data_IF_385777142549
#
_entry.id   IF_385777142549
#
_cell.length_a   1.000
_cell.length_b   1.000
_cell.length_c   1.000
_cell.angle_alpha   90.00
_cell.angle_beta   90.00
_cell.angle_gamma   90.00
#
_symmetry.space_group_name_H-M   'P 1'
#
loop_
_entity.id
_entity.type
_entity.pdbx_description
1 polymer ?
#
# COMPACT_ATOMS: atom_id res chain seq x y z
N UNK A 1 0.80 -3.86 18.15
CA UNK A 1 1.74 -3.28 17.68
C UNK A 1 1.32 -2.14 17.36
N UNK A 2 2.57 -1.08 17.90
CA UNK A 2 2.60 0.18 18.19
C UNK A 2 3.32 1.15 16.76
N UNK A 3 2.70 1.78 15.85
CA UNK A 3 3.60 2.08 14.93
C UNK A 3 3.49 3.88 15.28
N UNK A 4 4.56 4.27 14.79
CA UNK A 4 4.80 5.79 14.13
C UNK A 4 4.72 6.75 13.23
N UNK A 5 4.34 7.44 13.28
CA UNK A 5 4.84 8.42 11.90
C UNK A 5 5.21 9.55 12.38
N UNK A 6 6.11 9.74 11.74
CA UNK A 6 7.29 10.41 11.91
C UNK A 6 7.49 11.70 10.51
N UNK A 7 7.75 13.09 10.19
CA UNK A 7 8.24 13.66 9.42
C UNK A 7 9.71 13.80 9.80
N UNK A 8 10.27 13.38 8.47
CA UNK A 8 12.05 13.60 8.51
C UNK A 8 11.95 14.79 7.60
N UNK A 9 12.36 15.74 7.90
CA UNK A 9 13.47 16.82 7.45
C UNK A 9 13.58 16.43 5.68
N UNK A 10 13.80 17.24 5.01
CA UNK A 10 14.13 16.87 3.63
C UNK A 10 15.70 16.49 3.30
N UNK A 11 15.72 15.62 2.68
CA UNK A 11 17.41 15.71 2.22
C UNK A 11 18.15 14.47 4.00
N UNK A 12 17.49 14.37 4.52
CA UNK A 12 17.99 13.51 5.83
C UNK A 12 17.63 11.85 5.94
N UNK A 13 16.58 11.53 4.79
CA UNK A 13 15.83 10.51 4.46
C UNK A 13 17.05 8.74 4.71
N UNK A 14 18.10 9.56 4.23
CA UNK A 14 19.11 8.06 3.89
C UNK A 14 19.67 8.23 5.41
N UNK A 15 19.69 9.21 6.18
CA UNK A 15 20.35 9.28 7.83
C UNK A 15 19.51 8.45 8.18
N UNK A 16 17.84 8.53 8.12
CA UNK A 16 17.03 8.28 9.24
C UNK A 16 17.30 6.50 8.98
N UNK A 17 16.90 6.23 7.53
CA UNK A 17 16.92 5.20 7.06
C UNK A 17 18.51 4.46 7.65
N UNK A 18 19.12 4.59 7.23
CA UNK A 18 20.36 3.75 8.20
C UNK A 18 20.62 3.62 9.64
N UNK A 19 19.88 4.95 10.25
CA UNK A 19 18.99 4.81 12.11
C UNK A 19 18.49 3.68 12.46
N UNK A 20 17.24 3.62 11.72
CA UNK A 20 16.21 1.90 11.68
C UNK A 20 17.09 1.23 11.32
N UNK A 21 17.88 1.10 10.31
CA UNK A 21 18.15 -0.42 9.74
C UNK A 21 19.29 -0.55 10.80
N UNK A 22 20.36 0.32 11.32
CA UNK A 22 20.95 -0.70 12.41
C UNK A 22 20.08 -0.63 13.89
N UNK A 23 19.15 -0.30 14.35
CA UNK A 23 18.21 -0.40 15.57
C UNK A 23 17.05 -1.45 14.93
N UNK A 24 17.24 -2.44 13.85
CA UNK A 24 16.89 -3.46 13.64
C UNK A 24 15.31 -2.63 13.45
N UNK A 25 14.98 -1.59 13.80
CA UNK A 25 13.63 -1.39 13.41
C UNK A 25 12.50 -1.50 12.20
N UNK A 26 11.64 -1.62 12.00
CA UNK A 26 10.79 -2.16 11.21
C UNK A 26 10.20 -0.85 10.16
N UNK A 27 10.95 -0.10 9.34
CA UNK A 27 10.83 1.24 8.78
C UNK A 27 9.93 0.92 7.22
N UNK A 28 8.80 1.74 6.78
CA UNK A 28 8.03 2.02 5.96
C UNK A 28 8.64 3.69 5.06
N UNK A 29 9.48 4.01 4.04
CA UNK A 29 8.86 5.06 3.60
C UNK A 29 7.51 5.38 2.98
N UNK A 30 7.09 6.33 2.98
CA UNK A 30 6.07 6.73 2.49
C UNK A 30 6.57 7.73 1.16
N UNK A 31 6.28 7.25 0.45
CA UNK A 31 6.78 7.90 -0.53
C UNK A 31 5.60 9.11 -1.09
N UNK A 32 5.39 10.79 -1.10
CA UNK A 32 4.50 11.50 -1.33
C UNK A 32 3.58 11.28 -1.94
N UNK A 33 3.89 9.87 -3.30
CA UNK A 33 2.83 10.19 -4.40
C UNK A 33 2.24 8.42 -3.97
N UNK A 34 2.00 7.66 -3.18
CA UNK A 34 0.88 7.05 -2.37
C UNK A 34 0.01 8.08 -1.99
N UNK A 35 -0.92 8.97 -2.92
CA UNK A 35 -1.73 9.72 -2.79
C UNK A 35 -3.04 8.87 -2.12
N UNK A 36 -3.32 9.47 -0.64
CA UNK A 36 -4.29 9.17 -0.10
C UNK A 36 -5.58 9.60 -0.20
N UNK A 37 -5.48 10.56 -1.55
CA UNK A 37 -6.68 10.96 -2.89
C UNK A 37 -6.83 9.50 -3.78
N UNK A 38 -5.44 9.32 -4.22
CA UNK A 38 -5.84 7.50 -4.97
C UNK A 38 -6.57 6.54 -4.37
N UNK A 39 -6.54 6.07 -2.92
CA UNK A 39 -6.40 5.76 -2.58
C UNK A 39 -7.91 5.39 -1.98
N UNK A 40 -8.42 6.56 -1.59
CA UNK A 40 -9.77 7.11 -1.20
C UNK A 40 -10.30 6.76 -2.59
N UNK A 41 -10.00 7.56 -3.33
CA UNK A 41 -11.26 7.10 -5.14
C UNK A 41 -11.15 5.91 -5.54
N UNK A 42 -10.14 5.13 -4.86
CA UNK A 42 -10.19 3.15 -5.16
C UNK A 42 -11.44 2.80 -4.43
N UNK A 43 -11.32 2.94 -2.63
CA UNK A 43 -12.44 2.87 -1.77
C UNK A 43 -13.50 3.11 -2.39
N UNK A 44 -13.79 4.57 -3.22
CA UNK A 44 -15.24 5.53 -3.08
C UNK A 44 -16.62 4.58 -4.14
N UNK A 45 -14.89 4.35 -5.30
CA UNK A 45 -15.36 3.35 -6.68
C UNK A 45 -15.37 1.65 -6.23
N UNK A 46 -14.75 1.39 -5.51
CA UNK A 46 -15.10 0.18 -4.87
C UNK A 46 -16.31 -0.03 -4.29
N UNK A 47 -16.47 1.45 -3.25
CA UNK A 47 -18.21 1.37 -2.78
C UNK A 47 -19.28 1.31 -3.37
N UNK A 48 -19.29 1.91 -4.51
CA UNK A 48 -20.07 2.08 -5.68
C UNK A 48 -20.22 1.26 -6.59
N UNK A 49 -19.36 -0.18 -6.62
CA UNK A 49 -19.42 -1.13 -7.90
C UNK A 49 -20.42 -2.13 -6.98
N UNK A 50 -21.35 -2.76 -8.03
CA UNK A 50 -21.95 -4.02 -7.52
C UNK A 50 -20.73 -5.34 -6.95
N UNK A 51 -21.50 -6.03 -5.74
CA UNK A 51 -20.74 -7.05 -5.43
C UNK A 51 -20.53 -7.90 -6.50
N UNK A 52 -19.46 -8.06 -7.30
CA UNK A 52 -18.96 -9.06 -8.29
C UNK A 52 -18.97 -10.51 -7.71
N UNK A 53 -19.90 -11.60 -8.37
CA UNK A 53 -20.06 -12.99 -7.40
C UNK A 53 -18.51 -13.94 -7.90
N UNK A 54 -17.98 -14.52 -7.11
CA UNK A 54 -16.69 -14.97 -6.75
C UNK A 54 -16.64 -15.86 -8.08
N UNK A 55 -17.53 -16.47 -9.08
CA UNK A 55 -16.86 -16.98 -9.88
C UNK A 55 -16.85 -16.55 -11.42
N UNK A 56 -17.50 -14.86 -11.21
CA UNK A 56 -17.01 -14.18 -12.76
C UNK A 56 -14.94 -13.85 -12.05
N UNK A 57 -14.92 -13.81 -10.39
CA UNK A 57 -12.95 -13.37 -10.48
C UNK A 57 -12.33 -14.27 -10.84
N UNK A 58 -13.00 -15.71 -10.69
CA UNK A 58 -11.94 -17.00 -10.53
C UNK A 58 -12.04 -17.26 -12.01
N UNK A 59 -13.07 -17.18 -12.97
CA UNK A 59 -12.91 -16.73 -14.79
C UNK A 59 -12.01 -16.48 -14.83
N UNK A 60 -11.91 -14.76 -14.48
CA UNK A 60 -11.17 -13.84 -14.78
C UNK A 60 -9.51 -14.04 -14.89
N UNK A 61 -9.24 -14.79 -13.19
CA UNK A 61 -7.79 -15.66 -13.12
C UNK A 61 -7.47 -16.31 -13.98
N UNK A 62 -8.50 -17.31 -13.98
CA UNK A 62 -7.73 -18.48 -15.11
C UNK A 62 -7.52 -18.01 -16.73
N UNK A 63 -8.68 -16.87 -17.32
CA UNK A 63 -7.88 -16.66 -18.25
C UNK A 63 -6.46 -15.54 -18.19
N UNK A 64 -6.36 -15.40 -17.16
CA UNK A 64 -4.51 -14.62 -17.26
C UNK A 64 -3.76 -15.25 -16.69
N UNK A 65 -4.30 -16.83 -17.18
CA UNK A 65 -3.26 -17.71 -16.32
C UNK A 65 -3.08 -18.05 -14.92
N UNK A 66 -3.98 -17.61 -13.73
CA UNK A 66 -3.51 -17.74 -12.15
C UNK A 66 -4.19 -19.00 -12.20
N UNK A 67 -3.90 -20.03 -11.58
CA UNK A 67 -4.61 -21.49 -11.07
C UNK A 67 -4.96 -21.53 -9.94
N UNK A 68 -6.11 -21.09 -10.01
CA UNK A 68 -7.00 -20.66 -8.55
C UNK A 68 -8.24 -21.81 -8.32
#
# INVERSE_FOLDING_TARGET
MKTIVVNVPEKKENYFMSLFKKHHLKMRVLEREEDEDLMAKWIDEGMESEEIPKEKIYEYMRKHGINC
#
